data_IF_873865951298
#
_entry.id   IF_873865951298
#
_cell.length_a   1.000
_cell.length_b   1.000
_cell.length_c   1.000
_cell.angle_alpha   90.00
_cell.angle_beta   90.00
_cell.angle_gamma   90.00
#
_symmetry.space_group_name_H-M   'P 1'
#
loop_
_entity.id
_entity.type
_entity.pdbx_description
1 polymer ?
#
# COMPACT_ATOMS: atom_id res chain seq x y z
N UNK A 1 17.00 1.38 -99.23
CA UNK A 1 17.57 0.56 -97.16
C UNK A 1 17.06 2.13 -97.39
N UNK A 2 15.59 1.71 -96.87
CA UNK A 2 14.88 3.16 -95.43
C UNK A 2 15.00 2.86 -94.32
N UNK A 3 15.78 4.02 -93.50
CA UNK A 3 15.01 3.99 -92.06
C UNK A 3 14.56 5.83 -91.91
N UNK A 4 13.55 5.75 -91.62
CA UNK A 4 12.38 6.81 -90.81
C UNK A 4 12.96 7.01 -89.41
N UNK A 5 13.12 8.29 -88.97
CA UNK A 5 11.82 9.01 -88.99
C UNK A 5 12.19 10.46 -88.27
N UNK A 6 11.47 11.60 -88.32
CA UNK A 6 11.53 12.69 -87.44
C UNK A 6 11.36 12.86 -86.22
N UNK A 7 11.68 14.49 -85.92
CA UNK A 7 11.22 15.08 -84.62
C UNK A 7 11.50 14.83 -83.67
N UNK A 8 12.38 16.11 -82.82
CA UNK A 8 11.95 17.63 -82.40
C UNK A 8 11.82 17.59 -81.03
N UNK A 9 12.24 18.44 -80.62
CA UNK A 9 12.05 19.12 -78.99
C UNK A 9 12.80 18.65 -77.95
N UNK A 10 13.36 19.43 -77.30
CA UNK A 10 13.62 20.14 -76.06
C UNK A 10 13.55 19.00 -74.99
N UNK A 11 14.22 19.48 -73.72
CA UNK A 11 13.85 19.71 -72.62
C UNK A 11 15.38 19.65 -71.41
N UNK A 12 15.81 21.15 -70.99
CA UNK A 12 15.98 21.38 -69.30
C UNK A 12 16.65 19.40 -68.09
N UNK A 13 17.95 19.88 -68.29
CA UNK A 13 18.76 19.40 -67.31
C UNK A 13 17.76 19.77 -65.61
N UNK A 14 16.83 19.24 -64.88
CA UNK A 14 16.49 18.96 -63.73
C UNK A 14 17.32 18.24 -62.86
N UNK A 15 18.24 19.07 -61.82
CA UNK A 15 19.33 18.49 -61.13
C UNK A 15 18.41 18.19 -60.26
N UNK A 16 17.88 17.14 -59.77
CA UNK A 16 17.06 16.52 -58.63
C UNK A 16 17.50 16.39 -57.28
N UNK A 17 17.31 17.93 -56.72
CA UNK A 17 17.90 17.91 -55.47
C UNK A 17 16.95 17.17 -54.30
N UNK A 18 17.73 15.93 -53.98
CA UNK A 18 16.85 14.84 -53.01
C UNK A 18 16.96 15.10 -51.99
N UNK A 19 14.96 15.41 -51.48
CA UNK A 19 14.88 16.65 -49.82
C UNK A 19 15.04 15.10 -49.01
N UNK A 20 15.63 15.06 -48.35
CA UNK A 20 16.01 14.76 -47.30
C UNK A 20 14.42 14.45 -45.92
N UNK A 21 13.49 13.92 -46.12
CA UNK A 21 12.55 13.81 -45.45
C UNK A 21 12.78 13.36 -44.17
N UNK A 22 13.85 13.04 -43.58
CA UNK A 22 14.29 12.18 -42.45
C UNK A 22 14.79 13.50 -41.31
N UNK A 23 14.84 14.72 -41.92
CA UNK A 23 15.33 15.93 -40.65
C UNK A 23 14.49 16.53 -40.37
N UNK A 24 13.09 16.23 -40.82
CA UNK A 24 12.20 16.81 -39.80
C UNK A 24 10.97 15.77 -38.71
N UNK A 25 11.63 14.26 -38.64
CA UNK A 25 10.95 13.35 -38.08
C UNK A 25 12.12 13.03 -36.74
N UNK A 26 12.95 13.13 -36.79
CA UNK A 26 14.22 12.87 -35.25
C UNK A 26 13.42 13.95 -34.66
N UNK A 27 13.59 15.12 -34.53
CA UNK A 27 13.28 16.22 -33.46
C UNK A 27 11.36 15.56 -32.72
N UNK A 28 10.92 15.34 -33.78
CA UNK A 28 9.54 14.82 -33.06
C UNK A 28 9.54 13.67 -32.46
N UNK A 29 10.38 12.38 -32.52
CA UNK A 29 10.33 11.50 -31.94
C UNK A 29 10.84 11.44 -30.98
N UNK A 30 12.24 12.34 -30.42
CA UNK A 30 12.66 12.68 -29.22
C UNK A 30 11.73 13.75 -28.28
N UNK A 31 10.76 14.22 -28.92
CA UNK A 31 9.70 15.23 -28.21
C UNK A 31 8.77 14.43 -27.31
N UNK A 32 8.09 12.82 -28.28
CA UNK A 32 7.74 12.26 -28.34
C UNK A 32 8.14 10.93 -27.03
N UNK A 33 9.40 10.69 -27.33
CA UNK A 33 10.10 10.17 -26.29
C UNK A 33 10.10 10.65 -24.72
N UNK A 34 10.05 12.22 -25.05
CA UNK A 34 10.39 13.26 -23.81
C UNK A 34 9.48 12.82 -22.81
N UNK A 35 8.03 13.33 -23.55
CA UNK A 35 6.97 13.01 -23.08
C UNK A 35 6.23 11.52 -22.68
N UNK A 36 6.66 10.67 -22.70
CA UNK A 36 6.65 9.66 -22.05
C UNK A 36 6.89 9.09 -20.83
N UNK A 37 7.67 10.11 -20.31
CA UNK A 37 8.87 9.92 -18.93
C UNK A 37 8.16 10.51 -17.96
N UNK A 38 6.59 11.14 -18.09
CA UNK A 38 6.59 12.00 -16.73
C UNK A 38 5.57 11.11 -15.97
N UNK A 39 5.57 10.18 -15.84
CA UNK A 39 4.09 9.03 -14.69
C UNK A 39 5.19 8.10 -14.38
N UNK A 40 6.62 8.47 -13.75
CA UNK A 40 6.62 7.41 -12.30
C UNK A 40 6.38 7.93 -11.60
N UNK A 41 5.49 7.82 -10.91
CA UNK A 41 5.03 8.26 -9.31
C UNK A 41 5.81 7.20 -8.40
N UNK A 42 6.65 8.28 -7.92
CA UNK A 42 7.43 7.61 -7.34
C UNK A 42 6.39 7.65 -5.91
N UNK A 43 5.70 6.42 -5.86
CA UNK A 43 5.38 5.74 -4.08
C UNK A 43 6.24 5.73 -3.62
N UNK A 44 7.13 7.43 -2.66
CA UNK A 44 7.44 7.31 -1.33
C UNK A 44 7.01 6.35 -0.46
N UNK A 45 7.89 5.15 -0.26
CA UNK A 45 7.23 3.90 0.93
C UNK A 45 7.57 4.80 2.14
N UNK A 46 6.64 5.07 2.92
CA UNK A 46 7.64 5.60 4.60
C UNK A 46 7.48 4.14 5.15
N UNK A 47 8.73 3.85 5.31
CA UNK A 47 9.59 2.67 5.89
C UNK A 47 8.93 3.49 7.27
N UNK A 48 7.85 2.78 7.52
CA UNK A 48 7.61 2.55 9.26
C UNK A 48 6.17 1.82 9.67
N UNK A 49 5.95 1.15 10.29
CA UNK A 49 5.57 0.63 10.69
C UNK A 49 4.13 1.11 10.60
N UNK A 50 3.22 1.01 10.68
CA UNK A 50 1.96 1.55 10.68
C UNK A 50 0.97 1.57 12.05
N UNK A 51 1.10 2.40 12.83
CA UNK A 51 0.50 2.43 14.90
C UNK A 51 -1.18 2.91 14.81
N UNK A 52 -2.07 2.14 15.55
CA UNK A 52 -3.04 2.41 15.74
C UNK A 52 -3.26 2.31 17.49
N UNK A 53 -4.28 3.30 17.32
CA UNK A 53 -4.71 3.25 19.10
C UNK A 53 -6.60 2.85 19.28
N UNK A 54 -6.52 2.89 20.74
CA UNK A 54 -8.13 2.90 20.68
C UNK A 54 -9.10 4.28 20.19
N UNK A 55 -8.48 5.19 19.73
CA UNK A 55 -8.75 6.48 18.56
C UNK A 55 -9.24 6.63 17.31
N UNK A 56 -8.40 5.31 17.28
CA UNK A 56 -8.53 4.79 15.65
C UNK A 56 -9.41 3.13 15.14
N UNK A 57 -10.08 3.12 16.87
CA UNK A 57 -11.25 1.68 16.83
C UNK A 57 -12.48 2.36 16.01
N UNK A 58 -12.53 1.22 14.03
CA UNK A 58 -13.67 1.37 13.40
C UNK A 58 -12.93 1.76 12.56
N UNK A 59 -11.82 2.65 12.23
CA UNK A 59 -10.84 2.97 11.02
C UNK A 59 -10.75 1.85 10.25
N UNK A 60 -10.00 2.51 8.82
CA UNK A 60 -9.27 1.46 7.45
C UNK A 60 -8.21 1.91 7.59
N UNK A 61 -7.03 1.14 6.87
CA UNK A 61 -5.53 1.28 6.54
C UNK A 61 -5.25 0.45 5.02
N UNK A 62 -4.59 1.04 4.17
CA UNK A 62 -4.10 0.50 2.90
C UNK A 62 -2.81 0.20 3.28
N UNK A 63 -2.35 -1.07 2.87
CA UNK A 63 -0.71 -1.51 3.36
C UNK A 63 -0.28 -2.38 2.05
N UNK A 64 1.39 -2.19 1.55
CA UNK A 64 1.28 -2.96 0.32
C UNK A 64 1.83 -4.66 1.14
N UNK A 65 1.75 -5.67 0.63
CA UNK A 65 2.61 -7.05 1.35
C UNK A 65 3.54 -7.10 1.85
N UNK A 66 3.83 -7.71 2.85
CA UNK A 66 4.83 -7.68 3.68
C UNK A 66 4.89 -6.24 4.62
N UNK A 67 4.16 -5.24 4.63
CA UNK A 67 3.90 -4.23 5.72
C UNK A 67 4.11 -4.50 6.87
N UNK A 68 3.72 -4.40 7.87
CA UNK A 68 3.75 -3.94 9.37
C UNK A 68 2.70 -3.18 9.77
N UNK A 69 1.77 -3.60 10.73
CA UNK A 69 1.10 -2.69 11.45
C UNK A 69 1.15 -2.82 12.91
N UNK A 70 1.20 -2.09 14.05
CA UNK A 70 0.75 -2.53 15.07
C UNK A 70 -0.64 -1.56 15.64
N UNK A 71 -1.21 -2.88 16.69
CA UNK A 71 -2.34 -2.21 17.51
C UNK A 71 -2.40 -1.53 19.19
N UNK A 72 -2.02 -0.73 19.43
CA UNK A 72 -1.69 -0.33 21.11
C UNK A 72 -2.83 0.23 22.28
N UNK A 73 -3.49 -1.13 22.59
CA UNK A 73 -4.48 -0.92 23.27
C UNK A 73 -4.06 -0.80 25.01
N UNK A 74 -4.89 0.00 25.41
CA UNK A 74 -5.00 -0.07 26.89
C UNK A 74 -5.26 -1.16 27.58
N UNK A 75 -4.34 -1.89 28.79
CA UNK A 75 -5.04 -3.22 29.00
C UNK A 75 -5.48 -3.08 30.74
N UNK A 76 -5.83 -3.48 31.53
CA UNK A 76 -5.22 -3.61 33.43
C UNK A 76 -5.46 -4.95 33.41
N UNK A 77 -4.38 -5.94 33.46
CA UNK A 77 -4.59 -7.59 33.82
C UNK A 77 -4.62 -7.58 35.12
N UNK A 78 -4.63 -6.55 35.85
CA UNK A 78 -4.83 -6.74 37.65
C UNK A 78 -6.26 -6.71 37.49
N UNK A 79 -7.31 -6.29 36.84
CA UNK A 79 -8.23 -6.76 36.96
C UNK A 79 -9.21 -8.03 36.43
N UNK A 80 -8.03 -8.82 35.84
CA UNK A 80 -8.49 -9.95 35.53
C UNK A 80 -8.70 -9.66 33.82
N UNK A 81 -8.92 -8.72 33.38
CA UNK A 81 -9.27 -8.52 31.78
C UNK A 81 -7.91 -8.73 31.02
N UNK A 82 -7.79 -9.18 29.41
CA UNK A 82 -6.80 -8.71 28.43
C UNK A 82 -7.61 -8.49 27.37
N UNK A 83 -6.84 -8.35 26.14
CA UNK A 83 -7.48 -8.62 24.78
C UNK A 83 -7.14 -9.69 24.17
N UNK A 84 -8.06 -10.07 23.46
CA UNK A 84 -7.79 -11.35 22.65
C UNK A 84 -8.31 -11.04 21.00
N UNK A 85 -7.69 -11.98 20.51
CA UNK A 85 -8.09 -12.33 18.73
C UNK A 85 -9.32 -12.50 18.80
N UNK A 86 -10.15 -11.74 18.46
CA UNK A 86 -11.61 -12.64 17.84
C UNK A 86 -11.38 -13.59 16.63
N UNK A 87 -12.33 -14.86 16.77
CA UNK A 87 -12.15 -15.41 15.58
C UNK A 87 -12.57 -15.36 14.53
N UNK A 88 -13.69 -14.38 14.24
CA UNK A 88 -13.86 -13.40 13.01
C UNK A 88 -12.69 -12.75 12.68
N UNK A 89 -11.36 -12.35 12.79
CA UNK A 89 -10.11 -12.14 12.14
C UNK A 89 -9.96 -12.54 11.30
N UNK A 90 -9.81 -11.62 10.14
CA UNK A 90 -9.48 -12.07 8.52
C UNK A 90 -8.06 -12.15 8.77
N UNK A 91 -7.52 -13.52 9.19
CA UNK A 91 -5.84 -13.63 9.61
C UNK A 91 -4.81 -14.06 8.79
N UNK A 92 -5.82 -14.42 7.57
CA UNK A 92 -5.06 -15.04 6.00
C UNK A 92 -4.45 -13.52 5.01
N UNK A 93 -5.46 -12.45 5.15
CA UNK A 93 -4.96 -11.10 4.57
C UNK A 93 -4.08 -10.68 5.70
N UNK A 94 -4.19 -10.45 7.25
CA UNK A 94 -3.43 -9.47 7.66
C UNK A 94 -2.66 -10.62 9.09
N UNK A 95 -1.80 -11.29 8.86
CA UNK A 95 -1.33 -11.90 9.63
C UNK A 95 -0.72 -11.91 11.23
N UNK A 96 -2.05 -12.67 12.09
CA UNK A 96 -1.20 -12.08 13.46
C UNK A 96 0.33 -12.63 13.73
N UNK A 97 1.08 -11.76 14.24
CA UNK A 97 2.50 -12.30 13.97
C UNK A 97 3.21 -12.31 15.71
N UNK A 98 2.61 -11.40 16.35
CA UNK A 98 2.52 -11.47 18.08
C UNK A 98 1.90 -10.15 19.03
N UNK A 99 2.09 -10.56 20.04
CA UNK A 99 1.49 -9.61 21.19
C UNK A 99 2.51 -9.65 22.52
N UNK A 100 2.34 -8.40 23.02
CA UNK A 100 3.26 -8.05 24.16
C UNK A 100 2.46 -6.88 24.90
N UNK A 101 2.50 -7.12 26.37
CA UNK A 101 2.09 -6.62 27.36
C UNK A 101 3.14 -5.54 27.91
N UNK A 102 2.87 -4.01 28.30
CA UNK A 102 4.14 -3.32 29.06
C UNK A 102 3.38 -2.51 29.92
N UNK A 103 3.44 -2.94 31.20
CA UNK A 103 3.16 -1.78 31.70
C UNK A 103 3.16 0.18 31.54
N UNK A 104 2.48 0.51 32.26
CA UNK A 104 2.27 1.72 31.90
C UNK A 104 3.88 2.36 32.60
N UNK A 105 4.34 3.29 32.14
CA UNK A 105 5.78 3.83 32.70
C UNK A 105 5.03 5.25 33.68
N UNK A 106 4.18 5.56 33.37
CA UNK A 106 3.66 6.59 33.93
C UNK A 106 3.07 6.17 35.63
N UNK A 107 3.04 5.10 35.73
CA UNK A 107 1.90 4.59 36.59
C UNK A 107 3.32 3.73 37.40
N UNK A 108 4.32 3.07 37.62
CA UNK A 108 4.99 2.07 37.67
C UNK A 108 5.32 2.17 39.18
N UNK A 109 4.53 3.15 39.87
CA UNK A 109 4.43 3.13 41.31
C UNK A 109 2.99 2.90 41.58
N UNK A 110 2.25 2.70 41.18
CA UNK A 110 0.75 2.59 41.70
C UNK A 110 0.55 1.39 41.52
N UNK A 111 0.07 0.51 42.55
CA UNK A 111 -0.32 -1.06 43.07
C UNK A 111 -1.85 -1.07 42.16
N UNK A 112 -1.63 -2.04 40.97
CA UNK A 112 -3.30 -1.80 40.02
C UNK A 112 -2.85 -1.10 38.74
N UNK A 113 -2.14 -0.38 38.66
CA UNK A 113 -1.86 0.74 37.30
C UNK A 113 -2.02 -0.53 36.18
N UNK A 114 -2.83 0.04 35.37
CA UNK A 114 -2.54 -0.51 33.85
C UNK A 114 -1.34 -0.41 32.94
N UNK A 115 -1.40 -0.79 32.00
CA UNK A 115 -0.65 -0.86 30.94
C UNK A 115 -0.89 -1.20 29.65
N UNK A 116 -0.21 -1.14 28.48
CA UNK A 116 -0.47 -0.91 26.72
C UNK A 116 -0.32 -2.61 26.62
N UNK A 117 -1.01 -2.62 25.93
CA UNK A 117 -0.90 -4.96 24.97
C UNK A 117 -0.81 -3.92 23.58
N UNK A 118 0.03 -4.87 23.01
CA UNK A 118 0.35 -4.17 21.61
C UNK A 118 0.48 -5.32 20.86
N UNK A 119 -0.25 -5.97 19.95
CA UNK A 119 -0.90 -6.71 18.81
C UNK A 119 0.37 -5.91 17.60
N UNK A 120 1.19 -7.32 16.89
CA UNK A 120 1.38 -6.57 16.10
C UNK A 120 1.21 -7.92 14.30
N UNK A 121 0.84 -7.16 13.04
CA UNK A 121 0.18 -7.61 12.09
C UNK A 121 1.10 -7.66 10.82
N UNK A 122 1.07 -8.80 10.44
CA UNK A 122 1.80 -8.61 8.64
C UNK A 122 0.99 -8.54 7.32
N UNK A 123 0.77 -7.44 6.74
CA UNK A 123 0.52 -7.85 5.45
C UNK A 123 0.50 -9.05 4.39
N UNK A 124 0.06 -10.24 4.51
CA UNK A 124 0.59 -11.36 3.60
C UNK A 124 -0.34 -11.55 2.54
N UNK A 125 -1.72 -11.49 2.66
CA UNK A 125 -2.26 -11.54 1.01
C UNK A 125 -2.78 -10.51 0.62
N UNK A 126 -2.99 -10.40 -0.79
CA UNK A 126 -3.73 -9.54 -1.62
C UNK A 126 -5.42 -9.50 -1.12
N UNK A 127 -6.03 -8.39 -0.34
CA UNK A 127 -7.33 -8.43 -0.33
C UNK A 127 -7.94 -7.71 0.82
N UNK A 128 -9.33 -8.02 1.23
CA UNK A 128 -9.87 -7.02 2.45
C UNK A 128 -9.97 -7.80 3.66
N UNK A 129 -9.59 -7.39 4.72
CA UNK A 129 -9.64 -8.23 6.12
C UNK A 129 -10.28 -7.36 7.18
N UNK A 130 -10.66 -7.84 8.47
CA UNK A 130 -11.11 -7.07 9.53
C UNK A 130 -9.76 -7.62 10.53
N UNK A 131 -9.36 -6.57 11.56
CA UNK A 131 -8.54 -7.19 12.54
C UNK A 131 -9.62 -6.71 13.90
N UNK A 132 -10.12 -7.84 14.80
CA UNK A 132 -11.24 -7.38 15.79
C UNK A 132 -10.12 -8.28 17.06
N UNK A 133 -10.10 -7.34 17.58
CA UNK A 133 -9.06 -7.02 19.48
C UNK A 133 -10.43 -7.26 20.26
N UNK A 134 -11.18 -8.38 21.32
CA UNK A 134 -12.21 -8.25 22.47
C UNK A 134 -11.38 -8.44 23.44
N UNK A 135 -11.70 -7.15 24.89
CA UNK A 135 -11.05 -7.23 25.55
C UNK A 135 -11.86 -7.61 26.82
N UNK A 136 -11.54 -8.94 27.06
CA UNK A 136 -12.39 -10.00 28.16
C UNK A 136 -11.52 -10.41 28.97
N UNK A 137 -12.19 -10.92 30.30
CA UNK A 137 -11.77 -12.09 31.09
C UNK A 137 -11.91 -13.68 30.62
N UNK A 138 -10.34 -14.52 30.43
CA UNK A 138 -10.67 -15.30 29.68
C UNK A 138 -11.65 -16.27 30.30
N UNK A 139 -11.60 -16.83 31.52
CA UNK A 139 -12.37 -17.49 32.51
C UNK A 139 -14.09 -17.22 32.34
N UNK A 140 -14.60 -16.14 31.94
CA UNK A 140 -15.88 -16.06 31.72
C UNK A 140 -16.12 -16.17 30.34
N UNK A 141 -16.84 -17.70 30.19
CA UNK A 141 -17.80 -17.90 29.14
C UNK A 141 -19.01 -17.08 28.84
N UNK A 142 -19.31 -16.70 27.19
CA UNK A 142 -20.40 -16.45 26.67
C UNK A 142 -21.01 -15.06 26.99
N UNK A 143 -20.12 -14.29 27.89
CA UNK A 143 -20.14 -12.70 27.94
C UNK A 143 -20.09 -11.80 27.24
N UNK A 144 -20.55 -10.49 26.70
CA UNK A 144 -20.05 -9.86 25.49
C UNK A 144 -18.80 -9.16 26.51
N UNK A 145 -17.65 -8.54 25.52
CA UNK A 145 -16.81 -7.90 25.30
C UNK A 145 -16.96 -6.62 26.33
N UNK A 146 -15.99 -6.33 26.98
CA UNK A 146 -16.24 -4.49 27.62
C UNK A 146 -15.72 -3.64 27.08
N UNK A 147 -14.80 -4.31 26.06
CA UNK A 147 -14.74 -3.39 24.97
C UNK A 147 -14.25 -4.55 23.56
N UNK A 148 -14.12 -3.36 22.01
CA UNK A 148 -14.11 -4.48 21.26
C UNK A 148 -13.35 -3.14 20.30
N UNK A 149 -11.80 -3.88 19.68
CA UNK A 149 -11.80 -2.76 18.51
C UNK A 149 -11.55 -3.27 17.67
N UNK A 150 -11.89 -2.90 15.91
CA UNK A 150 -11.52 -2.90 14.96
C UNK A 150 -10.59 -1.99 13.97
N UNK A 151 -10.38 -3.13 12.82
CA UNK A 151 -9.38 -1.86 11.77
C UNK A 151 -9.62 -2.57 10.27
N UNK A 152 -9.99 -2.18 9.86
CA UNK A 152 -9.99 -2.66 8.35
C UNK A 152 -8.95 -2.91 7.32
N UNK A 153 -8.39 -3.53 6.82
CA UNK A 153 -7.16 -3.79 6.68
C UNK A 153 -7.42 -3.88 5.40
N UNK A 154 -6.94 -3.05 4.13
CA UNK A 154 -6.93 -3.23 2.84
C UNK A 154 -5.01 -3.65 2.26
N UNK A 155 -4.89 -5.02 1.51
CA UNK A 155 -3.84 -4.92 1.00
C UNK A 155 -3.82 -5.08 -0.34
N UNK A 156 -2.87 -4.33 -0.58
CA UNK A 156 -2.36 -4.05 -2.42
C UNK A 156 -1.18 -4.61 -2.80
#
# INVERSE_FOLDING_TARGET
>A
MPVINKNKSLNTCHCLKTKNRAFLILPVLIVLFLFMFTAFSACTQKSGIASFTEKDNGSSVSLGKGEKLEIKLESNMTTGYSWKLSKNTGTSVAAFVSSEYKESAKDKEIAGAGGIETFIFEAKEVGQAEIILEYVRPWEENIEPEKVFELKVTVE
#
